data_IF_881104704094
#
_entry.id   IF_881104704094
#
_cell.length_a   1.000
_cell.length_b   1.000
_cell.length_c   1.000
_cell.angle_alpha   90.00
_cell.angle_beta   90.00
_cell.angle_gamma   90.00
#
_symmetry.space_group_name_H-M   'P 1'
#
loop_
_entity.id
_entity.type
_entity.pdbx_description
1 polymer ?
#
# COMPACT_ATOMS: atom_id res chain seq x y z
N UNK A 1 -9.88 9.19 4.64
CA UNK A 1 -9.56 8.02 5.34
C UNK A 1 -10.24 8.28 7.13
N UNK A 2 -10.17 9.60 7.49
CA UNK A 2 -10.74 9.68 8.52
C UNK A 2 -12.42 9.16 8.75
N UNK A 3 -13.00 9.55 7.61
CA UNK A 3 -14.59 9.38 7.15
C UNK A 3 -14.99 8.19 7.05
N UNK A 4 -13.72 7.38 6.30
CA UNK A 4 -13.77 6.06 5.61
C UNK A 4 -13.78 4.84 6.98
N UNK A 5 -12.97 5.50 7.55
CA UNK A 5 -12.72 4.74 9.44
C UNK A 5 -13.75 4.85 10.17
N UNK A 6 -14.00 5.80 10.53
CA UNK A 6 -15.43 6.42 11.35
C UNK A 6 -16.62 5.74 10.86
N UNK A 7 -17.00 5.63 9.31
CA UNK A 7 -18.09 4.85 9.10
C UNK A 7 -18.08 3.26 9.28
N UNK A 8 -16.66 2.76 8.38
CA UNK A 8 -16.77 1.77 8.89
C UNK A 8 -16.23 1.06 9.96
N UNK A 9 -15.87 1.23 11.19
CA UNK A 9 -15.19 1.58 12.35
C UNK A 9 -14.10 0.59 12.56
N UNK A 10 -13.28 0.54 10.98
CA UNK A 10 -12.18 -0.82 11.24
C UNK A 10 -11.43 0.17 10.47
N UNK A 11 -9.83 -0.09 10.40
CA UNK A 11 -8.43 0.72 9.82
C UNK A 11 -8.22 0.60 8.71
N UNK A 12 -8.37 1.71 8.10
CA UNK A 12 -7.80 1.57 6.65
C UNK A 12 -6.26 1.01 6.16
N UNK A 13 -5.92 0.31 6.01
CA UNK A 13 -4.91 -0.67 5.65
C UNK A 13 -4.09 -0.60 4.18
N UNK A 14 -4.42 0.09 2.96
CA UNK A 14 -4.07 0.58 2.47
C UNK A 14 -4.89 1.87 1.56
N UNK A 15 -4.43 2.80 0.53
CA UNK A 15 -5.48 3.32 -0.18
C UNK A 15 -4.77 3.79 -1.47
N UNK A 16 -5.40 2.87 -2.50
CA UNK A 16 -4.78 2.56 -4.25
C UNK A 16 -5.16 3.81 -5.07
N UNK A 17 -3.89 4.50 -5.13
CA UNK A 17 -3.99 5.88 -6.37
C UNK A 17 -5.18 5.19 -7.44
N UNK A 18 -5.36 5.95 -8.27
CA UNK A 18 -6.06 5.89 -9.34
C UNK A 18 -4.83 6.09 -10.64
N UNK A 19 -4.87 4.80 -11.32
CA UNK A 19 -3.67 4.31 -12.39
C UNK A 19 -4.16 3.75 -13.80
N UNK A 20 -4.18 4.56 -14.91
CA UNK A 20 -4.37 4.33 -16.10
C UNK A 20 -3.44 2.78 -16.22
N UNK A 21 -2.39 2.38 -15.61
CA UNK A 21 -1.86 1.55 -15.64
C UNK A 21 -2.18 -0.08 -15.76
N UNK A 22 -3.06 0.24 -14.58
CA UNK A 22 -3.91 -0.44 -14.09
C UNK A 22 -5.20 -1.43 -15.43
N UNK A 23 -5.58 -0.41 -16.19
CA UNK A 23 -6.30 -0.70 -17.03
C UNK A 23 -5.06 -1.22 -18.35
N UNK A 24 -4.32 -0.41 -18.64
CA UNK A 24 -3.26 -0.82 -19.17
C UNK A 24 -2.81 -2.43 -19.51
N UNK A 25 -2.62 -2.90 -18.05
CA UNK A 25 -1.88 -4.26 -17.78
C UNK A 25 -3.13 -4.94 -17.74
N UNK A 26 -4.42 -5.13 -17.76
CA UNK A 26 -5.56 -6.02 -18.01
C UNK A 26 -5.20 -6.11 -19.49
N UNK A 27 -5.25 -5.36 -20.60
CA UNK A 27 -4.70 -5.09 -22.08
C UNK A 27 -3.80 -6.14 -22.26
N UNK A 28 -3.14 -6.37 -21.49
CA UNK A 28 -1.72 -7.21 -22.11
C UNK A 28 -1.64 -8.30 -20.57
N UNK A 29 -2.88 -9.05 -20.69
CA UNK A 29 -2.98 -10.08 -19.51
C UNK A 29 -2.13 -10.22 -18.59
N UNK A 30 -1.51 -8.85 -18.19
CA UNK A 30 -0.12 -9.00 -16.87
C UNK A 30 -1.14 -8.33 -15.79
N UNK A 31 -0.73 -8.62 -14.15
CA UNK A 31 -1.23 -8.14 -12.80
C UNK A 31 -0.27 -6.68 -13.10
N UNK A 32 -0.92 -5.47 -12.47
CA UNK A 32 -0.34 -4.11 -12.47
C UNK A 32 0.99 -3.94 -12.25
N UNK A 33 1.03 -5.02 -10.71
CA UNK A 33 2.57 -5.46 -10.25
C UNK A 33 4.03 -5.47 -11.03
N UNK A 34 3.60 -6.64 -11.98
CA UNK A 34 4.25 -6.75 -12.90
C UNK A 34 4.70 -6.17 -14.16
N UNK A 35 3.60 -5.25 -14.85
CA UNK A 35 3.79 -4.54 -15.79
C UNK A 35 4.32 -3.54 -15.43
N UNK A 36 3.87 -2.60 -14.28
CA UNK A 36 4.96 -1.59 -13.79
C UNK A 36 4.98 -1.63 -12.30
N UNK A 37 6.27 -2.40 -11.95
CA UNK A 37 6.29 -2.93 -10.49
C UNK A 37 6.67 -1.47 -9.85
N UNK A 38 7.08 -0.49 -10.33
CA UNK A 38 7.54 0.61 -9.26
C UNK A 38 6.01 1.65 -9.72
N UNK A 39 5.49 1.40 -10.14
CA UNK A 39 4.20 2.48 -9.74
C UNK A 39 3.99 2.93 -8.15
N UNK A 40 2.92 3.90 -8.08
CA UNK A 40 2.56 4.14 -6.55
C UNK A 40 1.80 2.91 -6.51
N UNK A 41 0.39 3.09 -6.89
CA UNK A 41 -0.19 1.93 -6.96
C UNK A 41 0.05 0.36 -6.77
N UNK A 42 1.58 -0.16 -7.23
CA UNK A 42 2.04 -1.08 -7.54
C UNK A 42 3.09 -1.07 -5.76
N UNK A 43 3.50 -0.48 -5.46
CA UNK A 43 4.20 0.04 -4.24
C UNK A 43 3.67 -0.29 -3.01
N UNK A 44 1.93 0.68 -3.01
CA UNK A 44 0.86 0.11 -2.09
C UNK A 44 0.34 -1.30 -2.14
N UNK A 45 0.07 -1.66 -3.28
CA UNK A 45 -0.24 -3.14 -3.48
C UNK A 45 0.38 -3.71 -2.76
N UNK A 46 1.84 -3.76 -2.72
CA UNK A 46 2.87 -4.37 -2.53
C UNK A 46 3.21 -4.35 -0.63
N UNK A 47 2.83 -2.85 -0.40
CA UNK A 47 2.70 -2.85 0.83
C UNK A 47 1.41 -3.72 1.60
N UNK A 48 0.69 -3.59 1.45
CA UNK A 48 -1.09 -4.17 1.55
C UNK A 48 -0.55 -5.79 1.94
N UNK A 49 0.33 -6.36 0.87
CA UNK A 49 0.33 -7.56 0.63
C UNK A 49 1.37 -8.39 1.70
N UNK A 50 2.64 -7.36 2.11
CA UNK A 50 3.30 -7.48 3.08
C UNK A 50 2.67 -7.44 4.16
N UNK A 51 1.59 -6.47 4.29
CA UNK A 51 1.25 -6.50 5.71
C UNK A 51 -0.22 -7.65 6.35
N UNK A 52 -1.15 -8.02 5.08
CA UNK A 52 -1.81 -9.51 5.47
C UNK A 52 -1.13 -10.67 5.73
N UNK A 53 0.33 -10.56 5.04
CA UNK A 53 1.41 -11.86 5.42
C UNK A 53 2.24 -11.82 6.42
N UNK A 54 1.69 -10.74 7.18
CA UNK A 54 2.47 -10.97 8.21
C UNK A 54 3.95 -10.65 8.08
N UNK A 55 4.87 -9.77 6.93
CA UNK A 55 5.75 -9.12 6.24
C UNK A 55 6.15 -7.93 6.53
N UNK A 56 7.06 -7.36 6.90
CA UNK A 56 7.44 -5.74 6.46
C UNK A 56 8.10 -5.26 5.50
N UNK A 57 7.15 -4.56 4.62
CA UNK A 57 7.52 -4.26 3.33
C UNK A 57 8.82 -3.06 3.59
N UNK A 58 10.21 -3.33 2.70
CA UNK A 58 11.25 -2.66 3.01
C UNK A 58 11.01 -1.66 1.73
N UNK A 59 11.33 -0.71 1.57
CA UNK A 59 11.73 0.08 0.00
C UNK A 59 12.81 0.06 0.20
N UNK A 60 13.71 -0.48 -1.35
CA UNK A 60 14.94 -0.69 -1.73
C UNK A 60 15.23 1.16 -2.40
N UNK A 61 14.04 2.34 -2.08
CA UNK A 61 14.67 3.78 -2.65
C UNK A 61 14.90 4.69 -1.77
N UNK A 62 16.37 5.04 -1.77
CA UNK A 62 17.01 5.85 -0.46
C UNK A 62 15.51 7.35 -0.72
N UNK A 63 14.94 7.91 -1.31
CA UNK A 63 13.97 8.54 -1.67
C UNK A 63 12.50 8.64 -0.82
N UNK A 64 12.31 6.87 -0.83
CA UNK A 64 10.86 6.76 -0.06
C UNK A 64 11.20 6.81 1.42
N UNK A 65 12.94 6.46 1.83
CA UNK A 65 12.97 6.73 3.14
C UNK A 65 13.46 8.32 3.57
N UNK A 66 13.16 9.16 3.11
CA UNK A 66 12.88 10.72 3.49
C UNK A 66 11.64 11.00 3.71
N UNK A 67 10.48 10.50 2.89
CA UNK A 67 9.15 10.46 2.79
C UNK A 67 8.92 9.94 4.02
N UNK A 68 9.25 8.78 4.96
CA UNK A 68 9.10 8.55 5.99
C UNK A 68 8.97 9.44 7.20
N UNK A 69 9.54 10.82 7.40
CA UNK A 69 9.48 12.18 8.42
C UNK A 69 7.87 12.50 9.00
N UNK A 70 6.85 11.99 7.77
CA UNK A 70 5.37 12.72 8.03
C UNK A 70 4.81 11.03 7.41
N UNK A 71 4.57 9.93 8.40
CA UNK A 71 4.03 8.44 7.70
C UNK A 71 2.52 8.59 7.36
N UNK A 72 1.62 8.39 6.51
CA UNK A 72 0.58 8.94 6.30
C UNK A 72 -0.49 7.55 7.30
N UNK A 73 -2.00 7.95 7.56
CA UNK A 73 -2.59 7.53 8.37
C UNK A 73 -2.70 5.88 8.33
N UNK A 74 -3.09 5.62 6.74
CA UNK A 74 -2.76 4.01 6.50
C UNK A 74 -1.70 3.58 6.27
N UNK A 75 -0.09 3.94 6.88
CA UNK A 75 0.91 3.74 7.06
C UNK A 75 1.26 3.37 8.53
N UNK A 76 0.50 4.05 9.71
CA UNK A 76 0.37 3.85 11.15
C UNK A 76 -0.92 2.99 11.19
N UNK A 77 -1.77 2.34 10.30
CA UNK A 77 -2.35 1.67 10.79
C UNK A 77 -1.78 0.11 10.92
N UNK A 78 -1.17 0.36 9.62
CA UNK A 78 -0.37 -0.85 9.12
C UNK A 78 0.87 -1.27 10.32
N UNK A 79 1.22 -0.59 10.59
CA UNK A 79 1.97 -1.01 11.64
C UNK A 79 1.30 -1.26 13.30
N UNK A 80 0.09 -0.58 13.54
CA UNK A 80 -0.61 -1.31 14.89
C UNK A 80 -1.22 -1.98 14.13
N UNK A 81 -1.49 -2.57 12.85
CA UNK A 81 -2.26 -4.52 12.57
C UNK A 81 -1.19 -5.38 12.85
N UNK A 82 0.00 -5.10 12.22
CA UNK A 82 0.94 -5.88 12.55
C UNK A 82 1.37 -6.28 13.98
N UNK A 83 1.52 -5.17 14.52
CA UNK A 83 2.05 -5.64 16.24
C UNK A 83 1.03 -5.87 17.02
N UNK A 84 -0.31 -6.08 16.78
CA UNK A 84 -1.42 -6.60 17.31
C UNK A 84 -2.02 -8.23 17.00
N UNK A 85 -1.32 -8.46 15.81
CA UNK A 85 -2.14 -9.91 14.99
C UNK A 85 -0.79 -10.89 15.19
N UNK A 86 0.54 -10.14 15.19
CA UNK A 86 1.54 -10.92 14.32
C UNK A 86 2.68 -10.54 15.87
#
# INVERSE_FOLDING_TARGET
IEDIERTSDVPVLAVLPYDLDIIRSQFYFTPSINFKPNSDSSIECKKFAACISGENYKPFRMREVFRRVSPKRQEINREIFYRRIF
#
